data_IF_830817113164
#
_entry.id   IF_830817113164
#
_cell.length_a   1.000
_cell.length_b   1.000
_cell.length_c   1.000
_cell.angle_alpha   90.00
_cell.angle_beta   90.00
_cell.angle_gamma   90.00
#
_symmetry.space_group_name_H-M   'P 1'
#
loop_
_entity.id
_entity.type
_entity.pdbx_description
1 polymer ?
#
# COMPACT_ATOMS: atom_id res chain seq x y z
N UNK A 1 13.79 1.19 1.54
CA UNK A 1 12.93 2.21 2.63
C UNK A 1 11.66 2.04 1.76
N UNK A 2 10.75 1.25 2.62
CA UNK A 2 9.10 1.02 1.87
C UNK A 2 8.02 2.56 1.70
N UNK A 3 7.07 2.46 0.51
CA UNK A 3 6.25 3.01 1.05
C UNK A 3 5.05 2.45 0.69
N UNK A 4 3.57 2.80 1.59
CA UNK A 4 2.16 1.82 1.14
C UNK A 4 1.40 3.05 0.87
N UNK A 5 0.61 2.50 -0.18
CA UNK A 5 -0.58 3.20 -0.87
C UNK A 5 -1.57 2.12 -0.77
N UNK A 6 -2.28 2.90 -0.74
CA UNK A 6 -4.63 2.43 -0.67
C UNK A 6 -4.70 2.60 -1.57
N UNK A 7 -4.97 1.60 -2.22
CA UNK A 7 -5.17 1.50 -3.72
C UNK A 7 -7.25 1.54 -3.54
N UNK A 8 -7.53 3.06 -3.50
CA UNK A 8 -9.27 2.76 -3.15
C UNK A 8 -10.31 1.61 -3.74
N UNK A 9 -10.45 1.79 -5.08
CA UNK A 9 -10.85 0.97 -5.92
C UNK A 9 -10.71 -0.98 -6.05
N UNK A 10 -9.31 -0.49 -6.07
CA UNK A 10 -8.86 -2.28 -6.01
C UNK A 10 -9.15 -3.03 -4.82
N UNK A 11 -9.25 -2.26 -3.48
CA UNK A 11 -9.79 -2.68 -1.94
C UNK A 11 -8.29 -2.96 -1.99
N UNK A 12 -7.04 -3.07 -1.85
CA UNK A 12 -5.81 -3.26 -1.64
C UNK A 12 -4.55 -2.37 -1.06
N UNK A 13 -3.92 -2.74 -0.56
CA UNK A 13 -2.66 -1.93 -0.34
C UNK A 13 -1.20 -2.84 -0.97
N UNK A 14 -0.71 -1.30 -1.98
CA UNK A 14 0.89 -1.62 -2.56
C UNK A 14 1.73 -1.27 -1.30
N UNK A 15 2.85 -2.12 -1.77
CA UNK A 15 4.45 -1.88 -1.17
C UNK A 15 5.38 -1.52 -2.25
N UNK A 16 5.39 -0.57 -2.21
CA UNK A 16 6.52 -0.15 -2.92
C UNK A 16 8.14 0.30 -2.52
N UNK A 17 9.21 -0.86 -3.08
CA UNK A 17 9.98 0.01 -2.91
C UNK A 17 10.44 1.20 -3.30
N UNK A 18 11.11 2.01 -2.12
CA UNK A 18 11.13 3.40 -2.87
C UNK A 18 12.48 4.00 -3.77
N UNK A 19 13.43 3.02 -3.68
CA UNK A 19 14.45 3.15 -4.30
C UNK A 19 14.83 3.01 -5.42
N UNK A 20 14.00 1.96 -6.22
CA UNK A 20 13.75 1.20 -7.58
C UNK A 20 12.60 1.54 -7.66
N UNK A 21 11.42 2.48 -7.35
CA UNK A 21 10.17 2.78 -7.56
C UNK A 21 9.32 1.88 -7.86
N UNK A 22 9.35 0.34 -7.41
CA UNK A 22 8.90 -1.09 -8.08
C UNK A 22 7.93 -1.51 -7.08
N UNK A 23 6.87 -2.07 -7.33
CA UNK A 23 5.58 -2.20 -5.96
C UNK A 23 6.05 -4.21 -5.94
N UNK A 24 6.39 -4.26 -4.84
CA UNK A 24 7.43 -5.83 -4.34
C UNK A 24 6.07 -6.80 -3.41
N UNK A 25 4.95 -6.12 -3.47
CA UNK A 25 4.03 -6.79 -3.05
C UNK A 25 2.16 -6.17 -3.36
N UNK A 26 1.61 -7.10 -3.28
CA UNK A 26 0.20 -6.41 -3.01
C UNK A 26 -0.50 -7.26 -2.06
N UNK A 27 -1.27 -6.45 -0.50
CA UNK A 27 -1.62 -6.67 0.70
C UNK A 27 -3.40 -6.60 0.14
N UNK A 28 -3.72 -7.45 -0.30
CA UNK A 28 -5.49 -7.63 -0.15
C UNK A 28 -6.13 -6.96 1.04
N UNK A 29 -7.18 -6.02 1.09
CA UNK A 29 -7.94 -5.21 2.14
C UNK A 29 -9.78 -5.19 2.05
N UNK A 30 -9.97 -4.75 2.93
CA UNK A 30 -11.81 -4.84 2.79
C UNK A 30 -11.54 -3.35 1.96
N UNK A 31 -13.26 -3.13 1.76
CA UNK A 31 -13.45 -2.16 0.58
C UNK A 31 -13.40 -0.52 0.65
N UNK A 32 -12.39 -0.14 -0.35
CA UNK A 32 -12.50 1.77 -0.05
C UNK A 32 -12.08 2.01 0.88
N UNK A 33 -10.37 1.67 0.83
CA UNK A 33 -9.57 1.36 1.73
C UNK A 33 -8.57 3.28 1.44
N UNK A 34 -9.10 4.31 2.03
CA UNK A 34 -8.43 5.52 1.99
C UNK A 34 -7.40 6.03 2.93
N UNK A 35 -7.42 5.91 4.07
CA UNK A 35 -6.55 6.51 5.20
C UNK A 35 -5.49 4.84 5.73
N UNK A 36 -3.85 4.97 6.50
CA UNK A 36 -3.09 4.52 6.73
C UNK A 36 -2.16 5.47 7.84
N UNK A 37 -2.32 4.47 8.36
CA UNK A 37 -1.34 4.54 9.80
C UNK A 37 -0.29 3.81 10.12
N UNK A 38 0.72 3.90 10.86
CA UNK A 38 1.90 3.37 11.40
C UNK A 38 2.38 3.74 12.75
N UNK A 39 2.53 2.65 13.30
CA UNK A 39 2.61 2.13 14.52
C UNK A 39 4.72 2.06 14.51
N UNK A 40 4.98 2.29 15.55
CA UNK A 40 6.94 2.32 15.57
C UNK A 40 6.78 0.57 15.99
#
# INVERSE_FOLDING_TARGET
RYAYVTNIYANSVSVLDVKDLKVVATIPVGKGPNGISLTP
#
